data_IF_310879427424
#
_entry.id   IF_310879427424
#
_cell.length_a   1.000
_cell.length_b   1.000
_cell.length_c   1.000
_cell.angle_alpha   90.00
_cell.angle_beta   90.00
_cell.angle_gamma   90.00
#
_symmetry.space_group_name_H-M   'P 1'
#
loop_
_entity.id
_entity.type
_entity.pdbx_description
1 polymer ?
#
# COMPACT_ATOMS: atom_id res chain seq x y z
N UNK A 1 41.82 1.85 11.22
CA UNK A 1 40.84 2.12 10.34
C UNK A 1 40.12 0.88 10.51
N UNK A 2 38.33 1.35 11.09
CA UNK A 2 37.80 0.25 10.90
C UNK A 2 37.08 0.13 9.86
N UNK A 3 37.13 -1.18 9.19
CA UNK A 3 35.78 -1.32 7.99
C UNK A 3 34.84 -1.70 8.58
N UNK A 4 33.84 -0.97 8.09
CA UNK A 4 32.48 -1.29 8.33
C UNK A 4 31.48 -2.05 7.14
N UNK A 5 31.12 -2.89 7.31
CA UNK A 5 30.21 -3.48 6.13
C UNK A 5 29.09 -3.03 6.03
N UNK A 6 28.57 -2.71 5.02
CA UNK A 6 27.01 -2.20 4.49
C UNK A 6 26.40 -3.48 3.69
N UNK A 7 25.45 -3.90 3.68
CA UNK A 7 24.70 -4.56 2.71
C UNK A 7 23.47 -4.11 2.38
N UNK A 8 23.21 -4.61 1.46
CA UNK A 8 21.15 -3.99 0.91
C UNK A 8 20.78 -5.08 0.42
N UNK A 9 19.39 -5.49 0.53
CA UNK A 9 18.33 -6.69 0.04
C UNK A 9 17.39 -6.06 -0.74
N UNK A 10 17.18 -6.78 -1.98
CA UNK A 10 16.50 -6.54 -3.45
C UNK A 10 15.86 -8.15 -3.79
N UNK A 11 14.35 -7.69 -3.84
CA UNK A 11 13.61 -9.15 -4.91
C UNK A 11 13.12 -8.56 -5.69
N UNK A 12 13.14 -9.65 -6.52
CA UNK A 12 12.84 -9.65 -8.04
C UNK A 12 11.13 -9.49 -8.04
N UNK A 13 10.46 -9.03 -8.80
CA UNK A 13 8.69 -9.09 -9.12
C UNK A 13 8.59 -10.65 -9.03
N UNK A 14 7.50 -10.84 -9.08
CA UNK A 14 7.12 -12.27 -8.53
C UNK A 14 7.49 -12.69 -6.87
N UNK A 15 8.26 -12.24 -6.28
CA UNK A 15 8.84 -12.55 -5.08
C UNK A 15 7.20 -11.93 -4.00
N UNK A 16 6.90 -12.57 -3.15
CA UNK A 16 5.89 -12.22 -1.81
C UNK A 16 5.82 -10.58 -1.78
N UNK A 17 6.69 -10.19 -0.96
CA UNK A 17 6.96 -9.09 -0.63
C UNK A 17 7.18 -7.99 -1.81
N UNK A 18 7.60 -8.26 -2.84
CA UNK A 18 7.40 -7.37 -4.45
C UNK A 18 6.21 -7.34 -4.61
N UNK A 19 5.04 -8.21 -4.63
CA UNK A 19 3.51 -8.30 -4.83
C UNK A 19 3.15 -7.43 -4.21
N UNK A 20 3.15 -7.64 -2.93
CA UNK A 20 2.76 -6.94 -1.62
C UNK A 20 3.03 -5.43 -2.18
N UNK A 21 4.02 -4.93 -2.23
CA UNK A 21 4.74 -3.55 -2.57
C UNK A 21 3.49 -2.98 -3.43
N UNK A 22 3.61 -4.09 -4.98
CA UNK A 22 2.82 -3.29 -6.57
C UNK A 22 1.51 -3.66 -6.27
N UNK A 23 0.74 -4.41 -4.65
CA UNK A 23 -0.56 -4.19 -5.14
C UNK A 23 -1.06 -2.79 -4.08
N UNK A 24 -0.28 -2.44 -2.90
CA UNK A 24 -0.53 -1.34 -1.92
C UNK A 24 -0.55 -0.09 -3.35
N UNK A 25 0.25 -0.35 -3.82
CA UNK A 25 1.25 1.17 -4.25
C UNK A 25 -0.06 1.00 -6.02
N UNK A 26 -0.61 0.20 -6.32
CA UNK A 26 -1.58 0.17 -7.26
C UNK A 26 -2.90 0.47 -6.84
N UNK A 27 -3.53 0.32 -5.56
CA UNK A 27 -4.26 0.95 -4.65
C UNK A 27 -4.16 2.29 -4.57
N UNK A 28 -3.00 2.63 -4.37
CA UNK A 28 -2.29 4.01 -4.02
C UNK A 28 -2.62 4.94 -5.10
N UNK A 29 -2.34 4.47 -6.56
CA UNK A 29 -2.17 5.05 -7.57
C UNK A 29 -3.70 5.41 -8.22
N UNK A 30 -4.90 3.67 -7.67
CA UNK A 30 -6.04 4.26 -8.20
C UNK A 30 -6.63 4.70 -7.85
N UNK A 31 -6.57 5.45 -6.17
CA UNK A 31 -7.11 6.46 -5.24
C UNK A 31 -6.61 7.87 -6.10
N UNK A 32 -5.36 7.92 -6.14
CA UNK A 32 -4.68 9.24 -6.83
C UNK A 32 -5.33 9.70 -7.66
N UNK A 33 -5.53 8.93 -8.73
CA UNK A 33 -5.73 9.21 -10.05
C UNK A 33 -7.69 10.30 -10.21
N UNK A 34 -8.50 9.62 -8.76
CA UNK A 34 -9.45 10.25 -8.80
C UNK A 34 -9.59 11.27 -7.39
N UNK A 35 -8.62 10.96 -6.84
CA UNK A 35 -8.58 12.07 -5.34
C UNK A 35 -6.94 12.44 -4.83
N UNK A 36 -6.28 13.17 -5.46
CA UNK A 36 -4.56 13.49 -5.33
C UNK A 36 -4.68 13.74 -3.74
N UNK A 37 -5.38 14.54 -3.33
CA UNK A 37 -5.64 14.69 -1.41
C UNK A 37 -6.28 13.80 -0.42
N UNK A 38 -6.25 12.36 -0.91
CA UNK A 38 -6.68 10.91 -0.55
C UNK A 38 -5.25 11.21 0.69
N UNK A 39 -5.84 10.52 1.82
CA UNK A 39 -4.95 9.86 2.47
C UNK A 39 -4.92 8.11 2.61
N UNK A 40 -3.78 7.69 2.66
CA UNK A 40 -4.07 6.34 1.90
C UNK A 40 -3.11 5.03 2.53
N UNK A 41 -3.21 4.92 3.57
CA UNK A 41 -2.41 3.48 4.55
C UNK A 41 -3.14 1.95 3.94
N UNK A 42 -2.02 1.78 3.18
CA UNK A 42 -2.51 0.23 2.38
C UNK A 42 -1.50 -0.64 2.94
N UNK A 43 -1.66 -1.88 3.23
CA UNK A 43 -1.11 -2.82 3.55
C UNK A 43 -1.07 -4.25 3.17
N UNK A 44 -0.54 -5.01 2.73
CA UNK A 44 -0.53 -5.83 1.93
C UNK A 44 -0.22 -7.02 2.19
N UNK A 45 -0.55 -8.19 2.61
CA UNK A 45 -0.53 -9.53 3.13
C UNK A 45 -0.62 -10.41 2.18
N UNK A 46 0.47 -11.50 1.26
CA UNK A 46 0.38 -12.31 0.40
C UNK A 46 0.91 -13.85 0.76
N UNK A 47 0.15 -15.20 0.39
CA UNK A 47 0.68 -16.42 0.65
C UNK A 47 -0.25 -16.86 -0.86
N UNK A 48 0.20 -17.88 -0.77
CA UNK A 48 -0.30 -18.80 -2.08
C UNK A 48 -1.95 -19.35 -1.50
N UNK A 49 -2.16 -18.94 -2.95
CA UNK A 49 -3.64 -18.36 -3.04
C UNK A 49 -4.69 -17.38 -2.11
N UNK A 50 -3.94 -16.69 -1.40
CA UNK A 50 -4.87 -15.62 -0.55
C UNK A 50 -3.73 -14.08 -0.48
N UNK A 51 -4.45 -13.26 -0.77
CA UNK A 51 -3.92 -11.72 -0.83
C UNK A 51 -5.12 -10.91 0.52
N UNK A 52 -4.49 -10.15 1.39
CA UNK A 52 -4.86 -9.50 2.35
C UNK A 52 -4.95 -8.58 1.98
N UNK A 53 -5.30 -7.02 2.13
CA UNK A 53 -5.46 -5.53 1.67
C UNK A 53 -5.94 -5.27 3.01
N UNK A 54 -5.41 -4.58 3.92
CA UNK A 54 -6.04 -3.90 5.24
C UNK A 54 -4.85 -2.62 5.31
N UNK A 55 -5.85 -1.98 6.39
CA UNK A 55 -5.29 -0.58 6.43
C UNK A 55 -6.59 0.29 6.88
N UNK A 56 -6.44 1.73 6.66
CA UNK A 56 -6.70 2.97 6.80
C UNK A 56 -6.90 4.36 5.27
N UNK A 57 -7.92 3.97 4.72
CA UNK A 57 -8.05 4.90 4.00
C UNK A 57 -8.82 6.23 4.11
N UNK A 58 -8.77 7.47 4.08
CA UNK A 58 -9.93 8.34 3.97
C UNK A 58 -9.87 8.92 2.28
N UNK A 59 -10.90 8.97 1.58
CA UNK A 59 -11.01 9.44 0.36
C UNK A 59 -12.52 9.54 -0.32
N UNK A 60 -12.31 10.77 -1.31
CA UNK A 60 -13.91 10.56 -2.23
C UNK A 60 -13.91 9.71 -3.57
N UNK A 61 -12.45 9.22 -3.74
CA UNK A 61 -12.55 8.23 -4.68
C UNK A 61 -13.75 6.90 -4.64
N UNK A 62 -13.88 6.30 -5.66
CA UNK A 62 -14.48 5.36 -5.87
C UNK A 62 -13.93 4.06 -6.37
N UNK A 63 -13.12 3.23 -5.79
CA UNK A 63 -12.15 2.04 -6.28
C UNK A 63 -12.58 0.80 -5.89
N UNK A 64 -12.62 -0.36 -7.12
CA UNK A 64 -13.11 -1.71 -6.84
C UNK A 64 -11.90 -2.59 -6.38
N UNK A 65 -11.44 -2.52 -5.55
CA UNK A 65 -10.14 -2.94 -4.83
C UNK A 65 -10.08 -4.43 -5.12
N UNK A 66 -10.88 -5.18 -5.61
CA UNK A 66 -11.45 -6.54 -6.14
C UNK A 66 -9.95 -6.69 -7.30
N UNK A 67 -10.92 -5.61 -8.19
CA UNK A 67 -10.27 -5.16 -9.68
C UNK A 67 -9.08 -4.73 -9.80
N UNK A 68 -8.38 -4.01 -8.92
CA UNK A 68 -6.86 -3.41 -8.43
C UNK A 68 -6.20 -4.23 -8.45
N UNK A 69 -6.68 -5.24 -7.00
CA UNK A 69 -5.58 -6.33 -6.89
C UNK A 69 -5.30 -7.34 -7.88
N UNK A 70 -6.14 -8.05 -8.16
CA UNK A 70 -6.50 -8.89 -9.34
C UNK A 70 -5.86 -8.28 -10.26
N UNK A 71 -5.99 -7.26 -10.99
CA UNK A 71 -4.96 -6.24 -11.98
C UNK A 71 -3.65 -6.32 -11.65
N UNK A 72 -2.92 -6.22 -10.88
CA UNK A 72 -1.53 -6.41 -10.29
C UNK A 72 -0.97 -7.42 -10.52
N UNK A 73 -1.75 -8.31 -10.01
CA UNK A 73 -1.36 -9.88 -10.04
C UNK A 73 -1.10 -10.35 -11.23
N UNK A 74 -2.31 -9.90 -11.61
CA UNK A 74 -2.25 -10.23 -13.35
C UNK A 74 -1.05 -10.03 -14.33
N UNK A 75 -0.76 -8.61 -14.31
CA UNK A 75 0.29 -7.78 -14.17
C UNK A 75 1.98 -8.10 -14.35
N UNK A 76 1.80 -8.40 -13.29
CA UNK A 76 3.12 -9.58 -12.82
C UNK A 76 3.66 -10.71 -13.35
N UNK A 77 1.96 -11.18 -13.92
CA UNK A 77 2.24 -12.55 -14.36
C UNK A 77 1.72 -14.17 -14.10
N UNK A 78 0.88 -13.66 -12.78
CA UNK A 78 0.20 -14.79 -11.66
C UNK A 78 -0.85 -14.71 -12.76
N UNK A 79 -1.13 -15.43 -13.66
CA UNK A 79 -2.56 -15.78 -15.32
C UNK A 79 -2.66 -16.97 -15.42
N UNK A 80 -2.01 -17.83 -14.33
CA UNK A 80 -2.31 -19.33 -14.82
C UNK A 80 -2.37 -20.08 -13.24
N UNK A 81 -3.15 -21.37 -12.89
CA UNK A 81 -2.90 -21.52 -11.35
C UNK A 81 -1.77 -22.56 -11.94
N UNK A 82 -1.08 -23.55 -12.86
CA UNK A 82 0.31 -24.01 -12.73
C UNK A 82 1.35 -23.04 -12.31
N UNK A 83 0.96 -21.90 -12.28
CA UNK A 83 2.26 -20.85 -11.72
C UNK A 83 2.08 -20.54 -10.34
N UNK A 84 1.28 -21.96 -9.50
CA UNK A 84 1.11 -21.71 -8.28
C UNK A 84 0.38 -20.42 -7.22
N UNK A 85 -0.19 -19.70 -8.75
CA UNK A 85 -1.11 -18.11 -8.31
C UNK A 85 -1.99 -18.02 -8.68
N UNK A 86 -3.00 -17.51 -9.42
CA UNK A 86 -3.41 -17.25 -9.91
C UNK A 86 -4.40 -15.98 -9.98
N UNK A 87 -4.54 -14.80 -10.37
CA UNK A 87 -5.27 -13.38 -10.14
C UNK A 87 -6.74 -13.85 -9.99
N UNK A 88 -7.59 -15.10 -11.24
CA UNK A 88 -8.63 -15.49 -11.40
C UNK A 88 -9.42 -16.00 -9.86
N UNK A 89 -8.04 -17.18 -9.64
CA UNK A 89 -8.73 -17.70 -8.35
C UNK A 89 -7.98 -17.72 -7.37
N UNK A 90 -7.60 -16.95 -6.37
CA UNK A 90 -7.02 -16.63 -5.83
C UNK A 90 -7.90 -15.69 -4.74
N UNK A 91 -7.81 -15.88 -3.48
CA UNK A 91 -9.24 -15.22 -2.20
C UNK A 91 -8.53 -13.81 -2.11
N UNK A 92 -9.01 -12.68 -2.30
CA UNK A 92 -8.77 -11.38 -2.20
C UNK A 92 -9.70 -10.78 -1.01
N UNK A 93 -9.05 -10.57 0.44
CA UNK A 93 -9.58 -10.03 1.56
C UNK A 93 -9.50 -8.58 1.72
N UNK A 94 -10.71 -7.80 1.43
CA UNK A 94 -10.21 -6.08 1.94
C UNK A 94 -10.72 -5.51 3.78
N UNK A 95 -10.07 -5.31 3.97
CA UNK A 95 -9.82 -4.92 5.09
C UNK A 95 -10.09 -3.56 5.54
N UNK A 96 -10.18 -2.47 4.87
CA UNK A 96 -9.80 -1.06 4.87
C UNK A 96 -10.96 -0.12 5.86
N UNK A 97 -10.47 0.43 7.14
CA UNK A 97 -11.03 1.64 7.63
C UNK A 97 -10.65 2.65 7.09
N UNK A 98 -11.32 3.46 7.74
CA UNK A 98 -10.96 5.15 8.12
C UNK A 98 -10.08 5.48 8.97
N UNK A 99 -9.29 6.37 8.36
CA UNK A 99 -7.69 6.80 9.56
C UNK A 99 -8.23 6.76 10.84
N UNK A 100 -7.53 6.85 12.35
CA UNK A 100 -8.14 7.41 13.39
C UNK A 100 -7.93 8.74 13.65
N UNK A 101 -8.71 9.15 14.56
CA UNK A 101 -8.44 10.70 14.60
C UNK A 101 -7.12 11.23 15.20
N UNK A 102 -6.65 10.11 16.08
CA UNK A 102 -5.11 10.48 16.44
C UNK A 102 -4.20 10.68 15.41
N UNK A 103 -4.00 10.24 14.23
CA UNK A 103 -3.44 10.03 13.16
C UNK A 103 -3.53 11.23 11.84
N UNK A 104 -4.56 11.60 12.10
CA UNK A 104 -5.42 12.30 11.24
C UNK A 104 -4.90 13.68 11.54
N UNK A 105 -4.66 14.18 13.47
CA UNK A 105 -4.08 15.46 13.61
C UNK A 105 -2.70 15.64 12.55
N UNK A 106 -1.76 14.45 12.54
CA UNK A 106 -0.72 14.81 12.03
C UNK A 106 -0.39 15.26 10.93
N UNK A 107 -1.51 14.71 9.91
CA UNK A 107 -1.31 15.02 8.18
C UNK A 107 -2.88 15.85 7.53
N UNK A 108 -4.01 16.28 8.52
CA UNK A 108 -4.37 17.25 8.29
C UNK A 108 -4.51 17.85 8.04
N UNK A 109 -4.88 19.13 7.10
CA UNK A 109 -4.69 20.52 7.06
C UNK A 109 -5.33 21.43 8.12
N UNK A 110 -4.65 22.01 8.79
CA UNK A 110 -5.42 23.17 9.70
C UNK A 110 -6.07 22.35 11.01
N UNK A 111 -5.23 21.10 11.06
CA UNK A 111 -5.56 20.25 12.72
C UNK A 111 -3.82 19.92 13.11
N UNK A 112 -4.00 19.42 14.60
CA UNK A 112 -2.88 19.31 15.13
C UNK A 112 -1.73 20.91 15.79
N UNK A 113 -1.01 20.32 16.75
CA UNK A 113 -0.20 21.73 17.44
C UNK A 113 -0.05 23.09 16.52
N UNK A 114 0.43 22.73 15.75
CA UNK A 114 0.91 24.00 15.04
C UNK A 114 -0.05 24.76 13.61
N UNK A 115 -1.15 24.28 14.23
CA UNK A 115 -2.11 24.42 12.90
C UNK A 115 -1.67 24.95 11.02
N UNK A 116 -1.42 23.65 10.74
CA UNK A 116 -1.05 23.25 9.60
C UNK A 116 -1.47 24.11 8.90
N UNK A 117 -1.00 24.89 7.19
CA UNK A 117 -1.30 25.31 6.60
C UNK A 117 -1.62 24.16 5.36
N UNK A 118 -0.45 23.30 4.62
CA UNK A 118 -1.02 22.20 4.08
C UNK A 118 -0.84 20.70 4.61
N UNK A 119 -1.13 19.50 4.10
CA UNK A 119 -1.58 18.40 4.48
C UNK A 119 0.25 17.90 4.71
N UNK A 120 0.07 17.05 5.55
CA UNK A 120 1.44 16.69 6.21
C UNK A 120 1.43 15.41 5.11
N UNK A 121 3.04 14.68 5.13
CA UNK A 121 2.93 13.67 4.17
C UNK A 121 2.52 12.56 4.60
N UNK A 122 3.12 12.55 5.99
CA UNK A 122 2.42 11.30 6.81
C UNK A 122 3.25 11.51 8.52
N UNK A 123 3.20 10.41 9.34
CA UNK A 123 3.43 10.18 10.35
C UNK A 123 4.80 9.79 10.87
N UNK A 124 5.14 9.01 9.87
CA UNK A 124 6.20 7.85 10.28
C UNK A 124 7.17 8.74 9.23
N UNK A 125 9.02 8.63 9.89
CA UNK A 125 9.98 9.00 9.67
C UNK A 125 11.24 8.40 9.87
N UNK A 126 12.80 8.70 9.17
CA UNK A 126 14.07 8.09 9.42
C UNK A 126 14.52 9.30 9.57
N UNK A 127 15.53 9.54 10.21
CA UNK A 127 16.65 10.77 9.81
C UNK A 127 18.41 10.05 10.71
N UNK A 128 19.10 10.32 9.97
CA UNK A 128 19.90 10.21 10.18
C UNK A 128 20.98 11.46 10.19
N UNK A 129 21.25 11.77 11.59
CA UNK A 129 22.32 13.01 11.80
C UNK A 129 23.63 12.76 11.91
#
# INVERSE_FOLDING_TARGET
MSNYLFTSESVTEGHPDKIADQISDSVLDAIFTQDPKARVACETMITTGLVVVAGEITTNARVDFQEVVRGAIKNIGYDHSDKGFDYKTCGVMVALDRQSPDISQGVTTGQGAFNQKEQGAGDQGIMFG
#
